data_IF_878212199252
#
_entry.id   IF_878212199252
#
_cell.length_a   1.000
_cell.length_b   1.000
_cell.length_c   1.000
_cell.angle_alpha   90.00
_cell.angle_beta   90.00
_cell.angle_gamma   90.00
#
_symmetry.space_group_name_H-M   'P 1'
#
loop_
_entity.id
_entity.type
_entity.pdbx_description
1 polymer ?
#
# COMPACT_ATOMS: atom_id res chain seq x y z
N UNK A 1 5.21 6.28 -24.56
CA UNK A 1 5.79 6.97 -23.89
C UNK A 1 6.67 7.00 -22.99
N UNK A 2 6.76 6.06 -22.11
CA UNK A 2 7.41 6.29 -20.76
C UNK A 2 9.59 5.90 -21.88
N UNK A 3 9.29 4.91 -22.60
CA UNK A 3 10.78 4.57 -23.21
C UNK A 3 11.05 6.12 -24.04
N UNK A 4 10.48 6.85 -24.69
CA UNK A 4 10.44 7.83 -25.44
C UNK A 4 10.67 8.28 -24.75
N UNK A 5 10.20 9.11 -23.31
CA UNK A 5 10.73 10.02 -22.52
C UNK A 5 12.34 9.81 -22.18
N UNK A 6 12.59 8.66 -21.69
CA UNK A 6 14.13 8.11 -21.27
C UNK A 6 14.79 8.09 -22.14
N UNK A 7 13.98 7.85 -23.63
CA UNK A 7 15.37 7.93 -24.43
C UNK A 7 16.01 9.35 -25.11
N UNK A 8 14.92 10.34 -24.44
CA UNK A 8 15.43 12.01 -24.34
C UNK A 8 16.64 12.81 -23.64
N UNK A 9 17.00 11.43 -22.63
CA UNK A 9 17.63 11.86 -21.77
C UNK A 9 19.60 11.85 -22.26
N UNK A 10 20.21 12.33 -22.16
CA UNK A 10 21.79 11.98 -21.92
C UNK A 10 22.01 10.47 -21.04
N UNK A 11 23.12 9.23 -21.27
CA UNK A 11 23.31 8.86 -20.68
C UNK A 11 23.41 9.09 -19.55
N UNK A 12 24.33 10.57 -19.41
CA UNK A 12 25.43 10.96 -18.22
C UNK A 12 24.27 11.05 -17.16
N UNK A 13 22.84 12.20 -17.16
CA UNK A 13 21.64 12.48 -16.71
C UNK A 13 21.00 10.89 -16.23
N UNK A 14 20.91 10.11 -16.57
CA UNK A 14 19.94 8.83 -16.46
C UNK A 14 21.12 8.17 -15.86
N UNK A 15 22.31 7.74 -15.67
CA UNK A 15 23.49 7.67 -14.51
C UNK A 15 23.20 8.10 -13.33
N UNK A 16 22.98 8.99 -13.31
CA UNK A 16 22.14 10.02 -12.10
C UNK A 16 21.40 9.99 -11.38
N UNK A 17 20.51 9.69 -12.09
CA UNK A 17 19.07 9.90 -12.07
C UNK A 17 17.80 8.88 -11.34
N UNK A 18 17.47 8.90 -10.36
CA UNK A 18 16.74 7.51 -9.73
C UNK A 18 14.91 7.93 -10.35
N UNK A 19 14.52 7.05 -10.64
CA UNK A 19 13.13 7.00 -11.68
C UNK A 19 12.02 5.76 -10.54
N UNK A 20 11.09 6.82 -10.19
CA UNK A 20 9.78 6.18 -9.41
C UNK A 20 8.81 5.74 -10.33
N UNK A 21 8.57 4.99 -11.17
CA UNK A 21 6.70 5.38 -11.34
C UNK A 21 5.69 4.42 -10.54
N UNK A 22 5.17 5.38 -10.56
CA UNK A 22 3.55 4.39 -9.79
C UNK A 22 2.54 4.81 -10.13
N UNK A 23 1.60 3.72 -9.86
CA UNK A 23 0.35 4.53 -10.09
C UNK A 23 -0.79 5.00 -9.38
N UNK A 24 -1.14 6.01 -9.85
CA UNK A 24 -2.03 7.32 -9.13
C UNK A 24 -3.10 6.38 -8.28
N UNK A 25 -3.92 5.65 -8.74
CA UNK A 25 -4.79 4.93 -8.24
C UNK A 25 -5.18 3.24 -8.66
N UNK A 26 -6.02 2.66 -8.03
CA UNK A 26 -6.25 1.56 -8.72
C UNK A 26 -6.89 1.25 -9.54
N UNK A 27 -7.06 0.35 -10.84
CA UNK A 27 -7.76 0.24 -12.06
C UNK A 27 -9.38 0.68 -12.35
N UNK A 28 -9.99 1.16 -13.31
CA UNK A 28 -10.83 1.48 -13.62
C UNK A 28 -12.13 0.49 -13.52
N UNK A 29 -12.97 0.63 -12.91
CA UNK A 29 -13.86 -0.15 -12.67
C UNK A 29 -14.80 -1.01 -13.79
N UNK A 30 -14.19 -0.30 -15.03
CA UNK A 30 -14.88 -1.02 -16.86
C UNK A 30 -13.91 -1.89 -17.05
N UNK A 31 -12.35 -1.67 -16.62
CA UNK A 31 -11.19 -2.44 -17.35
C UNK A 31 -10.52 -3.57 -15.91
N UNK A 32 -11.47 -3.47 -15.17
CA UNK A 32 -10.83 -4.23 -13.75
C UNK A 32 -10.67 -5.49 -14.25
N UNK A 33 -9.98 -7.05 -14.35
CA UNK A 33 -9.81 -8.28 -14.68
C UNK A 33 -10.06 -8.99 -13.78
N UNK A 34 -9.39 -8.49 -12.57
CA UNK A 34 -8.64 -9.86 -11.80
C UNK A 34 -10.09 -9.38 -10.41
N UNK A 35 -10.30 -8.08 -9.88
CA UNK A 35 -11.10 -7.56 -8.34
C UNK A 35 -11.93 -7.42 -9.04
N UNK A 36 -12.93 -7.71 -8.18
CA UNK A 36 -14.35 -7.25 -8.54
C UNK A 36 -14.35 -5.77 -8.58
N UNK A 37 -15.20 -5.18 -9.92
CA UNK A 37 -15.51 -3.64 -10.34
C UNK A 37 -15.67 -3.25 -8.91
N UNK A 38 -16.92 -3.42 -8.20
CA UNK A 38 -16.71 -2.44 -6.76
C UNK A 38 -15.50 -2.46 -5.91
N UNK A 39 -14.57 -3.37 -6.32
CA UNK A 39 -13.02 -3.51 -5.68
C UNK A 39 -12.44 -2.88 -6.17
N UNK A 40 -12.56 -1.83 -7.03
CA UNK A 40 -11.78 -1.29 -7.48
C UNK A 40 -11.04 0.27 -7.33
N UNK A 41 -10.50 0.92 -8.31
CA UNK A 41 -10.91 2.54 -8.02
C UNK A 41 -11.72 3.10 -7.12
N UNK A 42 -11.51 3.81 -6.47
CA UNK A 42 -12.37 4.57 -5.50
C UNK A 42 -12.93 3.33 -4.13
N UNK A 43 -12.21 2.72 -4.21
CA UNK A 43 -12.66 1.47 -3.22
C UNK A 43 -11.28 1.56 -2.29
N UNK A 44 -11.40 0.96 -1.16
CA UNK A 44 -10.28 0.80 0.15
C UNK A 44 -10.13 -0.66 0.56
N UNK A 45 -10.24 -1.07 -0.94
CA UNK A 45 -9.89 -2.55 -1.51
C UNK A 45 -8.73 -2.67 -1.59
N UNK A 46 -8.24 -3.92 -1.84
CA UNK A 46 -6.90 -3.64 -2.75
C UNK A 46 -6.55 -3.60 -4.02
N UNK A 47 -7.67 -3.73 -4.83
CA UNK A 47 -7.90 -3.19 -5.76
C UNK A 47 -8.18 -1.79 -6.51
N UNK A 48 -8.04 -1.01 -5.40
CA UNK A 48 -8.35 0.47 -5.12
C UNK A 48 -7.02 1.12 -4.41
N UNK A 49 -6.00 0.27 -4.27
CA UNK A 49 -5.69 1.05 -3.19
C UNK A 49 -3.82 0.31 -3.52
N UNK A 50 -4.07 -0.73 -4.08
CA UNK A 50 -3.02 -1.32 -3.82
C UNK A 50 -1.94 -1.07 -5.04
N UNK A 51 -1.57 -0.28 -5.74
CA UNK A 51 -0.92 0.52 -6.80
C UNK A 51 0.18 -0.09 -7.42
N UNK A 52 0.92 -0.49 -8.53
CA UNK A 52 2.03 -0.91 -9.07
C UNK A 52 2.93 0.15 -8.46
N UNK A 53 4.66 -0.09 -8.01
CA UNK A 53 5.33 0.78 -8.28
C UNK A 53 6.73 0.04 -8.45
N UNK A 54 7.48 1.27 -9.47
CA UNK A 54 8.70 0.23 -10.02
C UNK A 54 10.09 1.15 -10.42
N UNK A 55 10.77 0.82 -9.26
CA UNK A 55 11.90 2.06 -8.81
C UNK A 55 13.51 1.24 -9.95
N UNK A 56 13.89 2.39 -10.17
CA UNK A 56 14.91 2.05 -11.29
C UNK A 56 15.74 3.41 -11.38
N UNK A 57 17.54 2.89 -11.93
CA UNK A 57 18.08 4.10 -11.61
C UNK A 57 19.52 3.88 -10.46
N UNK A 58 20.03 5.19 -10.28
CA UNK A 58 20.70 5.56 -9.58
C UNK A 58 20.66 4.91 -8.17
N UNK A 59 21.63 4.29 -7.33
CA UNK A 59 21.69 3.66 -6.23
C UNK A 59 20.70 2.27 -6.31
N UNK A 60 19.83 1.97 -6.84
CA UNK A 60 19.19 0.58 -7.20
C UNK A 60 20.13 -0.73 -7.45
N UNK A 61 20.75 -1.26 -6.66
CA UNK A 61 21.56 -2.38 -6.89
C UNK A 61 20.47 -4.24 -6.64
N UNK A 62 19.77 -3.88 -6.83
CA UNK A 62 18.29 -5.11 -6.81
C UNK A 62 17.47 -5.11 -8.11
N UNK A 63 18.16 -5.12 -9.17
CA UNK A 63 17.71 -5.42 -10.73
C UNK A 63 16.92 -6.38 -10.55
N UNK A 64 15.91 -6.62 -11.12
CA UNK A 64 14.70 -7.45 -11.87
C UNK A 64 13.90 -8.61 -10.60
N UNK A 65 14.31 -7.82 -9.55
CA UNK A 65 13.87 -8.03 -8.31
C UNK A 65 12.32 -7.82 -7.56
N UNK A 66 11.62 -8.47 -7.01
CA UNK A 66 10.05 -7.92 -6.68
C UNK A 66 10.70 -7.97 -4.84
N UNK A 67 9.88 -6.67 -3.96
CA UNK A 67 9.84 -6.28 -2.67
C UNK A 67 8.18 -6.33 -2.36
N UNK A 68 8.22 -7.04 -1.23
CA UNK A 68 7.09 -7.48 -0.72
C UNK A 68 6.81 -6.54 0.80
N UNK A 69 7.61 -5.83 1.52
CA UNK A 69 7.48 -4.56 2.52
C UNK A 69 6.61 -4.02 2.00
N UNK A 70 5.48 -4.10 3.45
CA UNK A 70 4.92 -2.82 3.13
C UNK A 70 6.01 -1.18 3.06
N UNK A 71 4.68 -0.52 2.47
CA UNK A 71 5.14 1.11 2.07
C UNK A 71 3.79 1.90 2.05
N UNK A 72 3.73 2.57 2.21
CA UNK A 72 2.72 3.73 2.07
C UNK A 72 3.39 5.17 0.61
N UNK A 73 1.90 5.47 0.04
CA UNK A 73 2.76 6.71 -0.34
C UNK A 73 3.00 7.74 -0.32
N UNK A 74 2.45 7.78 0.81
CA UNK A 74 3.47 8.95 1.85
C UNK A 74 4.57 9.10 2.14
N UNK A 75 5.65 7.91 2.39
CA UNK A 75 6.67 6.97 2.30
C UNK A 75 7.60 7.87 1.13
N UNK A 76 7.19 8.14 0.37
CA UNK A 76 7.98 8.99 -0.93
C UNK A 76 8.70 10.20 -0.23
N UNK A 77 8.30 10.86 0.61
CA UNK A 77 8.45 12.20 0.90
C UNK A 77 9.68 12.03 2.02
N UNK A 78 9.54 11.02 2.69
CA UNK A 78 11.11 10.96 2.96
C UNK A 78 11.95 9.99 3.01
N UNK A 79 11.27 9.17 1.77
CA UNK A 79 12.54 8.20 0.50
C UNK A 79 13.52 9.56 -0.06
N UNK A 80 12.52 9.88 -0.78
CA UNK A 80 13.09 11.64 -1.40
C UNK A 80 14.04 12.34 -0.77
N UNK A 81 13.95 12.79 0.48
CA UNK A 81 14.72 13.61 1.66
C UNK A 81 15.74 12.91 1.77
N UNK A 82 15.73 12.01 1.99
CA UNK A 82 16.56 10.87 2.36
C UNK A 82 17.73 10.55 1.02
N UNK A 83 17.18 10.08 -0.32
CA UNK A 83 18.04 10.40 -1.30
C UNK A 83 18.89 11.35 -1.69
N UNK A 84 18.25 12.29 -1.37
CA UNK A 84 18.55 13.56 -1.63
C UNK A 84 19.80 14.18 -0.59
N UNK A 85 20.30 13.42 0.34
CA UNK A 85 20.92 13.36 1.28
C UNK A 85 20.26 14.84 2.32
N UNK A 86 19.05 14.40 2.63
CA UNK A 86 18.51 15.73 3.54
C UNK A 86 18.65 15.45 4.87
N UNK A 87 19.18 14.41 5.39
CA UNK A 87 19.25 14.01 6.79
C UNK A 87 18.02 13.57 7.47
N UNK A 88 17.15 13.56 6.81
CA UNK A 88 15.58 13.18 6.99
C UNK A 88 15.08 11.48 6.40
N UNK A 89 14.93 10.41 7.20
CA UNK A 89 14.36 9.15 6.57
C UNK A 89 13.30 9.15 7.58
N UNK A 90 12.49 9.75 8.42
CA UNK A 90 11.45 9.71 8.71
C UNK A 90 10.54 11.27 9.07
N UNK A 91 9.32 11.63 8.24
CA UNK A 91 8.80 12.64 9.07
C UNK A 91 7.64 12.28 9.18
N UNK A 92 6.52 12.32 9.80
CA UNK A 92 5.26 12.36 10.98
C UNK A 92 4.95 10.76 10.47
N UNK A 93 4.13 10.69 9.40
CA UNK A 93 3.43 8.93 9.03
C UNK A 93 4.62 8.64 7.93
N UNK A 94 5.42 9.34 7.57
CA UNK A 94 6.64 8.94 5.90
C UNK A 94 7.90 8.35 6.24
N UNK A 95 8.08 7.41 6.27
CA UNK A 95 9.41 6.61 6.43
C UNK A 95 9.85 6.31 5.18
N UNK A 96 11.27 6.54 5.41
CA UNK A 96 12.63 6.33 4.24
C UNK A 96 12.21 4.68 3.77
N UNK A 97 12.16 3.92 2.18
CA UNK A 97 11.94 2.95 1.94
C UNK A 97 13.35 2.80 1.18
N UNK A 98 14.26 3.56 1.33
CA UNK A 98 15.99 4.21 0.45
C UNK A 98 16.90 2.87 0.88
N UNK A 99 16.30 2.01 1.64
CA UNK A 99 16.98 0.27 2.48
C UNK A 99 16.54 -0.73 1.34
N UNK A 100 15.64 -0.62 0.87
CA UNK A 100 14.97 -1.44 -0.15
C UNK A 100 15.30 -1.67 -1.56
N UNK A 101 16.21 -0.08 -2.15
CA UNK A 101 16.60 -0.44 -3.12
C UNK A 101 17.52 -1.18 -3.31
N UNK A 102 18.45 -0.89 -2.20
CA UNK A 102 19.97 -2.08 -1.59
C UNK A 102 19.55 -3.48 -1.58
N UNK A 103 18.82 -3.67 -0.43
CA UNK A 103 18.35 -4.53 0.63
C UNK A 103 16.52 -5.06 0.60
N UNK A 104 17.09 -5.98 0.62
CA UNK A 104 15.35 -6.49 0.85
C UNK A 104 14.79 -6.84 2.31
N UNK A 105 13.91 -6.89 2.88
CA UNK A 105 12.71 -6.43 3.71
C UNK A 105 13.62 -5.64 4.97
N UNK A 106 14.13 -4.48 4.51
CA UNK A 106 14.99 -3.68 5.89
C UNK A 106 13.51 -2.44 5.90
N UNK A 107 12.22 -2.36 5.74
CA UNK A 107 11.16 -1.73 5.71
C UNK A 107 10.77 -1.91 7.45
N UNK A 108 10.91 -0.46 8.10
CA UNK A 108 10.48 -0.97 9.59
C UNK A 108 8.74 -0.44 9.72
N UNK A 109 8.26 -0.24 8.63
CA UNK A 109 6.53 -0.42 8.19
C UNK A 109 5.77 -1.55 8.91
N UNK A 110 5.03 -1.63 9.67
CA UNK A 110 4.41 -2.47 10.11
C UNK A 110 3.09 -2.79 9.88
N UNK A 111 2.15 -1.54 9.26
CA UNK A 111 0.97 -1.12 8.86
C UNK A 111 0.80 -0.08 8.32
N UNK A 112 0.30 -0.28 6.84
CA UNK A 112 -0.38 0.63 6.39
C UNK A 112 -2.01 0.60 6.61
N UNK A 113 -2.23 2.23 6.67
CA UNK A 113 -3.59 3.16 6.98
C UNK A 113 -4.03 3.99 5.15
N UNK A 114 -5.53 3.54 4.49
CA UNK A 114 -5.66 4.03 3.74
C UNK A 114 -7.07 4.48 4.34
N UNK A 115 -7.70 5.68 3.56
CA UNK A 115 -8.89 5.91 4.17
C UNK A 115 -9.49 6.58 2.77
N UNK A 116 -11.35 6.89 2.88
CA UNK A 116 -12.16 7.28 1.53
C UNK A 116 -13.06 8.16 2.24
N UNK A 117 -13.01 9.73 2.22
CA UNK A 117 -13.96 9.66 2.73
C UNK A 117 -15.51 10.43 1.53
N UNK A 118 -16.48 9.98 1.77
CA UNK A 118 -17.77 10.35 1.07
C UNK A 118 -18.34 11.52 1.53
N UNK A 119 -18.37 12.03 0.39
CA UNK A 119 -19.62 13.74 0.91
C UNK A 119 -20.90 13.38 0.93
N UNK A 120 -21.23 12.71 0.52
CA UNK A 120 -22.48 12.41 0.40
C UNK A 120 -23.15 12.07 1.68
N UNK A 121 -22.51 10.97 2.81
CA UNK A 121 -23.09 10.70 4.09
C UNK A 121 -21.89 11.51 5.17
N UNK A 122 -21.29 12.06 4.97
CA UNK A 122 -20.28 12.75 5.68
C UNK A 122 -19.14 11.99 6.27
N UNK A 123 -19.37 11.06 5.99
CA UNK A 123 -18.52 9.83 6.54
C UNK A 123 -17.35 9.09 5.74
N UNK A 124 -16.64 8.19 6.53
CA UNK A 124 -15.65 7.72 5.85
C UNK A 124 -15.47 6.07 6.11
N UNK A 125 -15.12 5.59 5.07
CA UNK A 125 -14.56 4.35 4.93
C UNK A 125 -13.03 4.27 5.17
N UNK A 126 -12.67 3.58 6.10
CA UNK A 126 -11.02 3.25 6.23
C UNK A 126 -10.36 1.79 6.18
N UNK A 127 -9.34 1.39 6.55
CA UNK A 127 -8.63 0.05 6.07
C UNK A 127 -6.99 0.80 6.84
N UNK A 128 -6.68 -0.59 7.46
CA UNK A 128 -5.47 -1.12 7.90
C UNK A 128 -5.04 -2.17 7.79
N UNK A 129 -3.37 -2.69 7.28
CA UNK A 129 -2.99 -3.83 6.94
C UNK A 129 -1.98 -4.39 7.58
N UNK A 130 -1.27 -5.33 8.50
CA UNK A 130 -0.01 -5.51 8.22
C UNK A 130 0.17 -6.56 6.86
N UNK A 131 1.26 -7.25 7.56
CA UNK A 131 1.97 -8.12 6.27
C UNK A 131 0.66 -8.90 5.49
N UNK A 132 -0.04 -9.80 6.71
CA UNK A 132 -0.92 -10.72 6.56
C UNK A 132 -2.18 -10.66 6.28
N UNK A 133 -2.73 -9.85 7.52
CA UNK A 133 -4.12 -9.45 7.60
C UNK A 133 -4.83 -7.99 6.68
N UNK A 134 -6.02 -7.82 6.89
CA UNK A 134 -6.71 -6.35 6.55
C UNK A 134 -7.74 -6.66 7.08
N UNK A 135 -7.83 -5.24 7.43
CA UNK A 135 -9.37 -4.58 8.61
C UNK A 135 -9.65 -3.87 7.46
N UNK A 136 -11.29 -3.63 7.32
CA UNK A 136 -12.15 -2.61 6.68
C UNK A 136 -12.88 -2.13 7.51
N UNK A 137 -12.90 -0.82 7.61
CA UNK A 137 -14.56 -0.52 8.32
C UNK A 137 -15.33 0.21 7.35
N UNK A 138 -16.40 0.67 7.30
CA UNK A 138 -17.17 1.36 6.49
C UNK A 138 -18.26 2.13 7.41
N UNK A 139 -18.49 3.45 6.59
CA UNK A 139 -19.08 3.97 7.36
C UNK A 139 -20.51 3.67 7.88
N UNK A 140 -20.74 2.77 7.14
CA UNK A 140 -22.32 2.25 7.59
C UNK A 140 -22.28 1.06 8.37
N UNK A 141 -21.33 1.26 9.41
CA UNK A 141 -20.88 0.42 10.40
C UNK A 141 -20.84 -0.94 10.42
N UNK A 142 -20.36 -1.53 8.92
CA UNK A 142 -20.10 -2.68 8.73
C UNK A 142 -18.71 -3.11 8.49
N UNK A 143 -17.82 -4.24 8.89
CA UNK A 143 -16.73 -4.55 8.97
C UNK A 143 -16.02 -5.47 8.20
N UNK A 144 -15.33 -5.85 7.17
CA UNK A 144 -14.52 -6.87 6.99
C UNK A 144 -12.90 -7.23 7.36
N UNK A 145 -12.75 -8.50 7.49
CA UNK A 145 -11.50 -9.13 7.22
C UNK A 145 -11.12 -9.91 6.63
N UNK A 146 -9.53 -9.79 6.02
CA UNK A 146 -9.03 -10.87 4.93
C UNK A 146 -7.95 -10.91 5.17
N UNK A 147 -7.32 -12.78 5.03
CA UNK A 147 -6.38 -13.46 5.14
C UNK A 147 -5.48 -12.73 4.00
N UNK A 148 -4.38 -12.06 3.42
CA UNK A 148 -4.49 -11.57 2.54
C UNK A 148 -3.00 -12.55 1.58
N UNK A 149 -2.60 -13.70 2.64
CA UNK A 149 -1.77 -14.71 2.47
C UNK A 149 -2.58 -15.57 1.45
N UNK A 150 -3.69 -16.04 2.14
CA UNK A 150 -4.75 -16.94 1.35
C UNK A 150 -5.52 -16.62 0.27
N UNK A 151 -5.49 -15.08 0.17
CA UNK A 151 -7.11 -14.71 -0.66
C UNK A 151 -6.11 -12.99 -0.83
N UNK A 152 -5.05 -12.91 -1.45
CA UNK A 152 -5.08 -11.66 -1.22
C UNK A 152 -5.88 -10.65 -2.55
N UNK A 153 -6.79 -11.11 -3.46
CA UNK A 153 -7.87 -10.67 -4.06
C UNK A 153 -9.14 -9.99 -2.99
N UNK A 154 -9.39 -10.46 -1.62
CA UNK A 154 -10.30 -10.24 -0.96
C UNK A 154 -11.69 -10.81 -1.16
N UNK A 155 -11.50 -11.86 -1.72
CA UNK A 155 -12.94 -12.55 -1.84
C UNK A 155 -13.38 -13.21 -0.68
N UNK A 156 -13.06 -13.59 0.32
CA UNK A 156 -13.52 -14.17 1.15
C UNK A 156 -13.65 -13.19 2.48
N UNK A 157 -14.47 -12.55 3.11
CA UNK A 157 -14.08 -11.86 4.02
C UNK A 157 -14.63 -12.77 5.20
N UNK A 158 -13.92 -12.86 6.57
CA UNK A 158 -13.78 -13.77 7.47
C UNK A 158 -14.98 -13.38 8.45
N UNK A 159 -15.65 -12.10 8.53
CA UNK A 159 -16.64 -11.65 8.94
C UNK A 159 -17.50 -11.78 8.74
N UNK A 160 -17.97 -12.78 7.98
CA UNK A 160 -19.20 -13.46 7.15
C UNK A 160 -19.83 -14.60 8.24
N UNK A 161 -20.61 -14.35 8.18
CA UNK A 161 -21.93 -15.35 9.17
C UNK A 161 -21.19 -16.71 9.05
N UNK A 162 -20.77 -17.72 7.89
CA UNK A 162 -20.40 -18.67 7.90
C UNK A 162 -18.86 -18.75 8.09
N UNK A 163 -18.29 -17.58 8.33
CA UNK A 163 -17.18 -17.81 8.52
C UNK A 163 -16.76 -17.80 10.43
N UNK A 164 -17.36 -17.77 11.00
CA UNK A 164 -17.38 -17.36 12.51
C UNK A 164 -17.76 -18.72 13.34
N UNK A 165 -17.17 -18.81 13.93
CA UNK A 165 -16.53 -17.86 14.98
C UNK A 165 -14.97 -17.64 14.24
N UNK A 166 -14.32 -16.48 14.33
CA UNK A 166 -12.91 -16.66 13.80
C UNK A 166 -11.53 -17.58 14.80
N UNK A 167 -11.07 -18.22 14.01
CA UNK A 167 -9.91 -19.13 14.36
C UNK A 167 -9.40 -18.15 15.32
N UNK A 168 -8.25 -18.64 16.14
CA UNK A 168 -6.82 -17.98 17.00
C UNK A 168 -6.36 -16.96 16.10
N UNK A 169 -5.99 -17.39 15.50
CA UNK A 169 -5.14 -16.43 14.36
C UNK A 169 -5.89 -15.17 13.88
N UNK A 170 -6.63 -15.50 13.11
CA UNK A 170 -7.73 -14.33 12.51
C UNK A 170 -8.43 -13.54 13.68
N UNK A 171 -8.40 -14.20 14.73
CA UNK A 171 -8.91 -13.01 15.90
C UNK A 171 -8.30 -11.98 16.35
N UNK A 172 -6.64 -12.56 17.25
CA UNK A 172 -5.43 -11.84 17.18
C UNK A 172 -5.48 -11.09 16.18
N UNK A 173 -4.96 -11.17 14.84
CA UNK A 173 -4.98 -10.11 13.76
C UNK A 173 -5.92 -9.02 13.79
N UNK A 174 -6.80 -9.65 14.05
CA UNK A 174 -8.53 -8.32 14.04
C UNK A 174 -8.17 -7.61 15.39
N UNK A 175 -7.86 -8.00 16.34
CA UNK A 175 -7.75 -7.30 17.42
C UNK A 175 -6.68 -6.28 17.34
N UNK A 176 -5.29 -6.68 16.91
CA UNK A 176 -4.16 -5.91 16.41
C UNK A 176 -4.61 -5.37 15.35
N UNK A 177 -5.31 -5.27 14.45
CA UNK A 177 -5.46 -4.49 13.83
C UNK A 177 -6.30 -3.13 13.88
N UNK A 178 -7.62 -3.67 14.51
CA UNK A 178 -8.35 -2.67 14.99
C UNK A 178 -7.75 -1.71 16.06
N UNK A 179 -6.88 -2.23 17.34
CA UNK A 179 -6.32 -1.41 18.47
C UNK A 179 -5.24 -0.66 17.62
N UNK A 180 -4.45 -0.71 16.53
CA UNK A 180 -3.84 0.19 16.09
C UNK A 180 -4.56 1.22 15.11
N UNK A 181 -5.18 0.76 14.07
CA UNK A 181 -6.49 1.47 14.20
C UNK A 181 -6.64 2.73 15.09
N UNK A 182 -7.26 2.41 16.00
CA UNK A 182 -7.78 3.35 16.48
C UNK A 182 -6.14 4.48 17.53
N UNK A 183 -4.95 3.72 17.32
CA UNK A 183 -3.85 4.52 17.64
C UNK A 183 -3.56 5.52 16.56
N UNK A 184 -3.98 5.33 15.23
CA UNK A 184 -3.40 6.18 13.94
C UNK A 184 -4.64 7.71 13.89
N UNK A 185 -5.79 6.84 14.67
CA UNK A 185 -6.76 7.70 14.22
C UNK A 185 -7.65 8.88 15.32
N UNK A 186 -6.52 8.60 16.32
CA UNK A 186 -6.81 9.32 18.18
C UNK A 186 -5.31 10.41 17.66
#
# INVERSE_FOLDING_TARGET
>A
EMGRLLNSFSKEILDNTLIIFIGDNGSPNEVVQVYNSKRAKGSIYQGGINVPMVVSGKNVTRADDSEDALINGSDLFATILDIAGAGISEKNDSKSFKGLLSTSNTSTRKYVYSEKYNPQTLGQDYTIRNETHKYLYFNDGKEALYDLSDNPLEFLNLLSPNQLPLNAINGAAKNELVLQLGIIRN
#
